data_IF_404199808616
#
_entry.id   IF_404199808616
#
_cell.length_a   1.000
_cell.length_b   1.000
_cell.length_c   1.000
_cell.angle_alpha   90.00
_cell.angle_beta   90.00
_cell.angle_gamma   90.00
#
_symmetry.space_group_name_H-M   'P 1'
#
loop_
_entity.id
_entity.type
_entity.pdbx_description
1 polymer ?
#
# COMPACT_ATOMS: atom_id res chain seq x y z
N UNK A 1 15.34 -10.50 5.98
CA UNK A 1 15.56 -9.21 6.93
C UNK A 1 14.34 -8.43 6.67
N UNK A 2 14.37 -7.05 8.03
CA UNK A 2 12.59 -6.57 8.06
C UNK A 2 13.00 -5.43 6.60
N UNK A 3 13.91 -5.03 5.99
CA UNK A 3 14.57 -4.55 4.30
C UNK A 3 13.62 -5.64 3.32
N UNK A 4 13.78 -6.73 2.97
CA UNK A 4 13.85 -7.56 2.25
C UNK A 4 11.99 -8.02 2.35
N UNK A 5 11.29 -8.12 3.58
CA UNK A 5 10.05 -7.88 3.94
C UNK A 5 9.01 -6.31 3.48
N UNK A 6 9.93 -5.28 3.48
CA UNK A 6 8.97 -4.35 3.19
C UNK A 6 9.35 -3.94 1.63
N UNK A 7 10.38 -4.47 1.11
CA UNK A 7 10.33 -4.01 -0.39
C UNK A 7 9.13 -5.40 -1.13
N UNK A 8 8.92 -6.60 -0.41
CA UNK A 8 8.23 -7.62 -0.75
C UNK A 8 6.79 -6.50 -1.00
N UNK A 9 5.99 -6.47 0.47
CA UNK A 9 5.07 -5.58 0.66
C UNK A 9 4.62 -4.52 0.03
N UNK A 10 5.93 -3.75 -0.57
CA UNK A 10 5.59 -2.05 -1.30
C UNK A 10 5.13 -3.00 -2.58
N UNK A 11 6.11 -3.80 -3.31
CA UNK A 11 6.41 -4.40 -4.35
C UNK A 11 4.77 -4.80 -4.59
N UNK A 12 3.92 -5.58 -3.60
CA UNK A 12 2.74 -6.25 -3.87
C UNK A 12 1.63 -4.98 -3.83
N UNK A 13 1.84 -3.86 -3.20
CA UNK A 13 1.17 -3.17 -2.89
C UNK A 13 0.96 -1.82 -4.33
N UNK A 14 2.14 -1.70 -4.89
CA UNK A 14 2.55 -0.92 -6.04
C UNK A 14 1.63 -1.70 -7.18
N UNK A 15 2.03 -2.75 -7.68
CA UNK A 15 0.98 -4.50 -8.11
C UNK A 15 -0.60 -3.78 -8.21
N UNK A 16 -0.81 -3.82 -6.85
CA UNK A 16 -2.39 -3.78 -7.04
C UNK A 16 -2.74 -2.27 -7.34
N UNK A 17 -1.86 -1.71 -7.25
CA UNK A 17 -2.21 -0.09 -7.35
C UNK A 17 -2.10 0.20 -8.97
N UNK A 18 -1.17 -0.37 -9.54
CA UNK A 18 -1.44 -0.29 -11.14
C UNK A 18 -2.34 -1.60 -11.69
N UNK A 19 -3.05 -2.34 -11.56
CA UNK A 19 -3.78 -2.94 -11.74
C UNK A 19 -5.57 -2.04 -11.34
N UNK A 20 -5.34 -1.48 -10.67
CA UNK A 20 -6.47 -0.32 -9.94
C UNK A 20 -6.56 0.66 -11.27
N UNK A 21 -5.20 0.95 -11.42
CA UNK A 21 -5.49 2.64 -12.83
C UNK A 21 -5.65 1.95 -13.85
N UNK A 22 -5.05 0.50 -14.64
CA UNK A 22 -5.61 0.18 -15.31
C UNK A 22 -6.70 -0.37 -15.58
N UNK A 23 -7.52 -1.25 -14.82
CA UNK A 23 -8.66 -1.01 -14.67
C UNK A 23 -9.64 -0.05 -14.68
N UNK A 24 -9.41 0.86 -13.83
CA UNK A 24 -10.25 2.23 -14.33
C UNK A 24 -10.08 3.03 -15.22
N UNK A 25 -9.31 3.34 -16.41
CA UNK A 25 -8.77 3.28 -17.79
C UNK A 25 -9.69 2.44 -18.46
N UNK A 26 -9.63 1.01 -18.18
CA UNK A 26 -10.47 0.20 -19.33
C UNK A 26 -12.03 0.10 -18.95
N UNK A 27 -12.44 0.49 -17.77
CA UNK A 27 -13.96 0.98 -17.57
C UNK A 27 -14.62 1.40 -17.72
N UNK A 28 -14.90 1.50 -19.05
CA UNK A 28 -16.30 2.36 -19.46
C UNK A 28 -17.53 1.97 -19.13
N UNK A 29 -17.62 0.21 -18.75
CA UNK A 29 -18.99 -0.43 -18.89
C UNK A 29 -18.99 -1.61 -17.61
N UNK A 30 -18.89 -1.31 -16.53
CA UNK A 30 -19.28 -2.33 -15.27
C UNK A 30 -18.21 -3.92 -15.06
N UNK A 31 -17.34 -3.30 -14.55
CA UNK A 31 -16.72 -4.57 -13.13
C UNK A 31 -16.12 -3.51 -11.78
N UNK A 32 -16.74 -3.05 -10.75
CA UNK A 32 -16.93 -3.26 -9.91
C UNK A 32 -16.11 -4.53 -9.52
N UNK A 33 -15.80 -5.74 -10.00
CA UNK A 33 -15.17 -6.75 -9.20
C UNK A 33 -13.55 -6.61 -9.24
N UNK A 34 -12.83 -7.37 -8.13
CA UNK A 34 -11.88 -7.39 -7.90
C UNK A 34 -11.36 -6.64 -6.57
N UNK A 35 -10.97 -5.40 -7.06
CA UNK A 35 -10.27 -4.39 -6.29
C UNK A 35 -11.07 -3.20 -5.35
N UNK A 36 -11.74 -2.94 -5.96
CA UNK A 36 -13.22 -1.96 -5.04
C UNK A 36 -13.60 -2.74 -4.40
N UNK A 37 -14.04 -3.77 -4.95
CA UNK A 37 -14.58 -5.18 -3.69
C UNK A 37 -14.23 -4.58 -2.29
N UNK A 38 -15.07 -4.99 -0.92
CA UNK A 38 -14.98 -4.97 0.58
C UNK A 38 -13.51 -6.04 0.65
N UNK A 39 -13.24 -6.94 -0.62
CA UNK A 39 -12.12 -8.04 -0.09
C UNK A 39 -10.83 -7.32 -0.82
N UNK A 40 -10.96 -6.82 -1.97
CA UNK A 40 -9.91 -5.86 -2.34
C UNK A 40 -9.33 -4.73 -1.29
N UNK A 41 -10.29 -4.00 -0.66
CA UNK A 41 -10.26 -2.80 0.09
C UNK A 41 -8.88 -3.44 1.10
N UNK A 42 -9.89 -4.54 1.81
CA UNK A 42 -8.98 -5.35 2.95
C UNK A 42 -7.53 -5.61 2.25
N UNK A 43 -7.62 -6.19 1.11
CA UNK A 43 -6.21 -6.52 0.79
C UNK A 43 -5.10 -5.33 0.94
N UNK A 44 -5.34 -4.19 0.21
CA UNK A 44 -4.99 -2.64 0.17
C UNK A 44 -4.67 -2.65 1.66
N UNK A 45 -5.77 -2.43 2.26
CA UNK A 45 -5.59 -1.97 4.03
C UNK A 45 -4.36 -2.32 4.46
N UNK A 46 -4.62 -4.19 4.35
CA UNK A 46 -3.56 -4.97 5.05
C UNK A 46 -1.58 -4.71 4.69
N UNK A 47 -1.89 -4.37 3.36
CA UNK A 47 -0.29 -4.21 3.04
C UNK A 47 -0.31 -2.95 3.31
N UNK A 48 -0.59 -1.60 3.19
CA UNK A 48 -0.46 -0.64 4.14
C UNK A 48 0.17 -0.80 5.64
N UNK A 49 -0.83 -1.96 6.28
CA UNK A 49 -0.88 -2.00 7.67
C UNK A 49 0.49 -2.83 8.08
N UNK A 50 1.29 -3.37 6.99
CA UNK A 50 2.10 -4.59 7.08
C UNK A 50 3.77 -3.48 6.56
N UNK A 51 3.03 -2.42 5.97
CA UNK A 51 4.50 -2.08 4.87
C UNK A 51 4.55 -0.93 6.70
N UNK A 52 3.57 -0.11 7.30
CA UNK A 52 3.72 0.72 8.73
C UNK A 52 4.88 -0.16 9.77
N UNK A 53 4.33 -1.06 10.04
CA UNK A 53 4.86 -2.24 11.14
C UNK A 53 5.83 -2.48 10.84
N UNK A 54 6.29 -2.58 9.35
CA UNK A 54 7.71 -2.97 8.87
C UNK A 54 8.69 -2.14 9.08
N UNK A 55 7.97 -0.85 8.80
CA UNK A 55 9.05 0.83 9.02
C UNK A 55 8.77 0.84 10.71
N UNK A 56 8.41 0.41 11.11
CA UNK A 56 8.27 0.54 12.71
C UNK A 56 9.54 -0.23 13.23
N UNK A 57 9.28 -1.42 12.49
CA UNK A 57 10.66 -2.24 12.77
C UNK A 57 11.99 -1.73 12.52
N UNK A 58 12.53 -1.32 11.39
CA UNK A 58 13.21 -0.92 11.18
C UNK A 58 13.58 0.80 11.95
N UNK A 59 12.82 1.69 11.98
CA UNK A 59 13.33 2.13 12.74
C UNK A 59 13.54 2.58 14.46
N UNK A 60 13.12 1.05 14.91
CA UNK A 60 13.43 1.07 16.12
C UNK A 60 14.94 0.31 16.14
N UNK A 61 14.65 -0.42 14.88
CA UNK A 61 16.42 -0.94 15.57
C UNK A 61 17.33 -0.05 14.79
N UNK A 62 17.21 1.49 14.71
CA UNK A 62 18.07 2.82 14.48
C UNK A 62 18.10 2.71 12.86
N UNK A 63 17.40 2.07 12.17
CA UNK A 63 17.80 2.29 11.04
C UNK A 63 18.90 1.41 9.77
N UNK A 64 19.10 0.78 10.50
CA UNK A 64 20.68 -0.26 10.40
C UNK A 64 20.12 -0.89 8.72
N UNK A 65 18.69 -1.05 8.15
CA UNK A 65 18.74 -1.70 7.25
C UNK A 65 17.94 -0.65 5.95
N UNK A 66 17.94 0.77 6.60
CA UNK A 66 17.50 1.63 5.39
C UNK A 66 17.09 3.12 6.04
N UNK A 67 17.96 4.00 5.15
CA UNK A 67 18.55 5.04 5.48
C UNK A 67 16.59 5.75 6.81
N UNK A 68 16.82 6.53 6.80
CA UNK A 68 15.63 7.78 7.42
C UNK A 68 14.81 8.32 6.40
N UNK A 69 15.58 8.94 5.63
CA UNK A 69 14.50 9.67 4.54
C UNK A 69 13.85 8.59 3.46
N UNK A 70 14.45 7.72 3.65
CA UNK A 70 13.91 6.89 2.10
C UNK A 70 12.46 5.81 3.17
N UNK A 71 12.99 5.35 4.08
CA UNK A 71 11.59 5.10 4.85
C UNK A 71 10.84 5.89 5.35
N UNK A 72 10.96 6.97 5.99
CA UNK A 72 10.03 8.06 5.41
C UNK A 72 9.23 8.60 4.58
N UNK A 73 9.80 8.69 3.31
CA UNK A 73 8.99 8.67 1.75
C UNK A 73 8.00 7.09 1.63
N UNK A 74 8.76 5.64 1.82
CA UNK A 74 7.50 5.02 1.78
C UNK A 74 6.57 4.99 2.68
N UNK A 75 6.75 5.80 3.68
CA UNK A 75 5.56 5.48 5.24
C UNK A 75 4.43 6.76 5.08
N UNK A 76 5.03 7.93 4.08
CA UNK A 76 4.12 8.86 3.59
C UNK A 76 3.22 8.41 2.34
N UNK A 77 4.00 7.52 1.48
CA UNK A 77 2.89 7.19 0.05
C UNK A 77 2.25 6.12 0.59
N UNK A 78 2.67 5.12 1.85
CA UNK A 78 1.55 4.47 2.38
C UNK A 78 0.38 4.69 3.00
N UNK A 79 0.24 5.96 3.83
CA UNK A 79 0.01 7.09 4.41
C UNK A 79 -1.46 7.47 3.70
N UNK A 80 -0.60 7.91 2.37
CA UNK A 80 -1.44 9.29 1.27
C UNK A 80 -2.81 7.31 0.64
N UNK A 81 -2.17 6.36 -0.11
CA UNK A 81 -3.25 5.18 -0.43
C UNK A 81 -4.12 5.09 0.96
N UNK A 82 -3.77 4.92 1.64
CA UNK A 82 -4.75 4.47 2.79
C UNK A 82 -5.76 5.87 3.24
N UNK A 83 -5.44 7.05 3.06
CA UNK A 83 -6.41 8.13 3.05
C UNK A 83 -7.36 8.26 1.74
N UNK A 84 -6.93 7.39 0.78
CA UNK A 84 -7.47 7.72 -0.55
C UNK A 84 -8.63 6.74 -0.71
N UNK A 85 -8.44 5.84 -0.10
CA UNK A 85 -8.99 4.59 0.39
C UNK A 85 -10.26 4.72 1.42
N UNK A 86 -9.83 5.36 2.17
CA UNK A 86 -10.61 6.21 3.39
C UNK A 86 -11.67 7.05 2.77
N UNK A 87 -11.29 7.78 1.62
CA UNK A 87 -12.32 8.79 1.06
C UNK A 87 -13.26 7.59 -0.10
N UNK A 88 -12.57 6.96 -0.66
CA UNK A 88 -13.29 5.84 -1.33
C UNK A 88 -14.61 5.45 -0.54
N UNK A 89 -14.50 5.08 1.03
CA UNK A 89 -15.38 4.18 1.18
C UNK A 89 -16.63 4.92 2.19
N UNK A 90 -16.21 6.66 2.35
CA UNK A 90 -17.10 7.58 2.91
C UNK A 90 -18.13 8.12 1.86
N UNK A 91 -18.02 7.63 0.43
CA UNK A 91 -19.04 8.26 -0.86
C UNK A 91 -19.88 7.00 -0.80
#
# INVERSE_FOLDING_TARGET
>A
MFMEKLVRETERLSLICSMLDTMRRADKDRNARGWTSPIGLLKITRSCAMISELGTSIAKAGYRECDRATLEEIQRETRQVLYSLHAQAAD
#
